data_IF_939031008419
#
_entry.id   IF_939031008419
#
_cell.length_a   1.000
_cell.length_b   1.000
_cell.length_c   1.000
_cell.angle_alpha   90.00
_cell.angle_beta   90.00
_cell.angle_gamma   90.00
#
_symmetry.space_group_name_H-M   'P 1'
#
loop_
_entity.id
_entity.type
_entity.pdbx_description
1 polymer ?
#
# COMPACT_ATOMS: atom_id res chain seq x y z
N UNK A 1 -6.87 5.71 -7.42
CA UNK A 1 -6.03 6.72 -8.25
C UNK A 1 -5.14 5.97 -9.03
N UNK A 2 -4.41 6.35 -9.98
CA UNK A 2 -3.40 5.71 -10.66
C UNK A 2 -1.70 6.05 -10.15
N UNK A 3 -0.82 4.85 -9.49
CA UNK A 3 0.30 5.65 -8.64
C UNK A 3 1.45 5.65 -10.21
N UNK A 4 2.54 6.69 -10.10
CA UNK A 4 3.69 6.91 -11.43
C UNK A 4 4.34 5.61 -11.03
N UNK A 5 5.04 5.07 -12.24
CA UNK A 5 6.38 4.70 -12.05
C UNK A 5 7.25 5.56 -11.79
N UNK A 6 8.80 4.98 -11.57
CA UNK A 6 9.83 5.86 -12.06
C UNK A 6 10.27 6.41 -13.28
N UNK A 7 9.80 5.49 -13.89
CA UNK A 7 9.48 6.47 -15.33
C UNK A 7 9.05 7.47 -15.75
N UNK A 8 7.26 6.95 -14.85
CA UNK A 8 6.39 8.52 -15.50
C UNK A 8 7.37 10.01 -14.16
N UNK A 9 7.41 10.04 -13.46
CA UNK A 9 8.22 10.28 -12.32
C UNK A 9 9.26 10.98 -12.55
N UNK A 10 10.03 10.62 -13.67
CA UNK A 10 11.57 11.09 -13.99
C UNK A 10 12.53 10.62 -13.67
N UNK A 11 12.23 9.38 -12.29
CA UNK A 11 13.44 9.07 -11.72
C UNK A 11 13.94 8.27 -12.55
N UNK A 12 13.56 7.19 -13.29
CA UNK A 12 14.49 6.54 -14.50
C UNK A 12 15.08 6.73 -15.57
N UNK A 13 16.50 6.22 -15.79
CA UNK A 13 16.53 6.48 -16.72
C UNK A 13 16.29 5.91 -18.22
N UNK A 14 15.47 4.80 -18.08
CA UNK A 14 14.43 4.27 -19.13
C UNK A 14 15.88 3.54 -20.43
N UNK A 15 16.74 3.36 -19.53
CA UNK A 15 17.82 2.53 -20.83
C UNK A 15 17.26 1.15 -20.64
N UNK A 16 17.15 0.55 -20.22
CA UNK A 16 16.53 -0.85 -19.71
C UNK A 16 15.01 -1.13 -20.32
N UNK A 17 14.71 -1.95 -21.34
CA UNK A 17 12.87 -2.80 -21.27
C UNK A 17 13.25 -3.75 -21.04
N UNK A 18 12.57 -4.03 -20.14
CA UNK A 18 11.67 -5.67 -20.45
C UNK A 18 11.43 -6.34 -21.65
N UNK A 19 10.30 -5.54 -22.72
CA UNK A 19 10.19 -5.95 -23.95
C UNK A 19 11.49 -6.42 -24.28
N UNK A 20 12.76 -5.62 -24.86
CA UNK A 20 13.42 -6.01 -25.42
C UNK A 20 14.16 -7.02 -25.18
N UNK A 21 14.45 -7.35 -23.53
CA UNK A 21 14.91 -8.30 -22.87
C UNK A 21 14.26 -9.99 -23.41
N UNK A 22 13.00 -9.66 -23.70
CA UNK A 22 12.07 -10.57 -24.21
C UNK A 22 12.58 -10.99 -25.80
N UNK A 23 12.34 -10.18 -26.37
CA UNK A 23 12.54 -9.87 -28.02
C UNK A 23 14.32 -10.51 -27.96
N UNK A 24 15.27 -10.23 -27.23
CA UNK A 24 16.04 -11.54 -27.28
C UNK A 24 17.61 -10.31 -27.71
N UNK A 25 16.85 -8.75 -27.93
CA UNK A 25 17.80 -8.07 -28.80
C UNK A 25 19.04 -7.57 -27.64
N UNK A 26 20.37 -8.18 -28.14
CA UNK A 26 21.34 -8.14 -27.61
C UNK A 26 21.81 -8.23 -26.51
N UNK A 27 22.96 -7.57 -25.87
CA UNK A 27 23.88 -7.61 -24.31
C UNK A 27 22.93 -6.25 -23.52
N UNK A 28 22.01 -6.38 -22.89
CA UNK A 28 21.34 -5.85 -21.91
C UNK A 28 22.23 -4.90 -20.55
N UNK A 29 22.69 -3.87 -20.61
CA UNK A 29 23.60 -3.43 -19.34
C UNK A 29 23.26 -1.49 -19.21
N UNK A 30 22.53 -1.35 -18.50
CA UNK A 30 22.97 0.18 -18.01
C UNK A 30 23.26 0.61 -16.65
N UNK A 31 23.77 1.36 -16.07
CA UNK A 31 23.93 2.26 -14.44
C UNK A 31 23.00 3.16 -14.50
N UNK A 32 22.50 2.92 -13.42
CA UNK A 32 21.70 4.42 -12.80
C UNK A 32 22.64 5.55 -12.00
N UNK A 33 22.62 6.64 -11.87
CA UNK A 33 23.09 7.35 -10.96
C UNK A 33 22.37 8.02 -9.63
N UNK A 34 21.11 7.04 -9.51
CA UNK A 34 20.32 7.31 -8.26
C UNK A 34 20.88 6.71 -7.02
N UNK A 35 21.28 7.43 -6.03
CA UNK A 35 21.63 6.71 -5.22
C UNK A 35 21.06 6.37 -4.17
N UNK A 36 21.63 5.41 -3.13
CA UNK A 36 20.34 4.36 -1.89
C UNK A 36 19.70 5.27 -1.39
N UNK A 37 20.09 6.56 -0.93
CA UNK A 37 19.31 7.75 -0.22
C UNK A 37 18.13 8.42 -0.97
N UNK A 38 18.17 8.81 -2.50
CA UNK A 38 17.60 9.40 -3.00
C UNK A 38 16.08 8.01 -3.39
N UNK A 39 16.90 6.90 -3.91
CA UNK A 39 15.66 5.85 -3.78
C UNK A 39 14.79 5.52 -2.69
N UNK A 40 15.41 5.83 -1.43
CA UNK A 40 14.68 5.87 0.17
C UNK A 40 14.02 6.80 -0.07
N UNK A 41 14.23 7.51 -0.38
CA UNK A 41 13.15 9.09 -0.68
C UNK A 41 12.22 9.02 -1.40
N UNK A 42 12.75 8.14 -2.54
CA UNK A 42 11.28 7.81 -3.49
C UNK A 42 9.82 7.09 -3.18
N UNK A 43 10.73 6.13 -2.12
CA UNK A 43 9.88 4.46 -1.75
C UNK A 43 9.18 5.29 -0.44
N UNK A 44 9.53 6.67 0.22
CA UNK A 44 8.80 7.41 1.25
C UNK A 44 8.24 8.21 0.80
N UNK A 45 8.21 8.57 -0.47
CA UNK A 45 7.31 9.84 -1.35
C UNK A 45 6.39 9.07 -1.69
N UNK A 46 6.51 7.86 -2.38
CA UNK A 46 5.14 6.83 -3.47
C UNK A 46 5.37 7.16 -4.45
N UNK A 47 3.95 6.55 -5.26
CA UNK A 47 4.11 6.57 -6.47
C UNK A 47 2.84 7.56 -6.67
N UNK A 48 1.68 8.05 -5.82
CA UNK A 48 1.39 9.35 -5.59
C UNK A 48 1.69 10.90 -6.84
N UNK A 49 1.05 11.29 -7.90
CA UNK A 49 1.43 12.43 -8.93
C UNK A 49 1.25 13.52 -7.71
N UNK A 50 0.98 13.56 -6.61
CA UNK A 50 0.19 14.93 -5.78
C UNK A 50 1.20 15.15 -4.52
N UNK A 51 2.38 13.92 -4.43
CA UNK A 51 3.39 13.58 -3.83
C UNK A 51 4.97 14.60 -4.19
N UNK A 52 4.45 14.00 -5.34
CA UNK A 52 6.08 13.92 -6.36
C UNK A 52 7.05 15.33 -5.81
N UNK A 53 6.31 16.07 -5.61
CA UNK A 53 6.53 17.81 -5.28
C UNK A 53 6.90 17.80 -3.91
N UNK A 54 6.65 17.15 -3.34
CA UNK A 54 6.88 16.91 -1.77
C UNK A 54 8.09 16.65 -0.91
N UNK A 55 8.58 16.99 0.27
CA UNK A 55 9.59 16.16 1.13
C UNK A 55 9.20 14.69 1.53
N UNK A 56 10.45 14.02 2.10
CA UNK A 56 9.81 12.85 2.22
C UNK A 56 8.94 13.10 3.84
N UNK A 57 9.34 13.68 4.63
CA UNK A 57 8.52 13.59 5.64
C UNK A 57 7.16 14.56 5.30
N UNK A 58 6.88 15.25 4.55
CA UNK A 58 6.02 15.75 3.97
C UNK A 58 4.74 15.05 3.56
N UNK A 59 5.36 14.51 2.43
CA UNK A 59 4.54 12.80 1.91
C UNK A 59 4.37 11.93 3.26
N UNK A 60 5.19 11.89 4.10
CA UNK A 60 5.02 10.61 4.83
C UNK A 60 3.75 11.02 5.91
N UNK A 61 3.40 12.89 6.62
CA UNK A 61 2.64 13.26 7.26
C UNK A 61 1.76 13.09 6.14
N UNK A 62 1.09 13.33 5.30
CA UNK A 62 -0.07 13.44 4.35
C UNK A 62 -0.85 12.37 4.17
N UNK A 63 0.42 10.86 3.98
CA UNK A 63 -0.45 9.99 3.86
C UNK A 63 -0.61 9.32 5.41
N UNK A 64 -0.20 9.67 6.37
CA UNK A 64 -0.51 9.26 7.56
C UNK A 64 -1.97 10.24 7.60
N UNK A 65 -2.16 10.96 7.74
CA UNK A 65 -3.18 11.90 7.65
C UNK A 65 -4.49 11.35 6.49
N UNK A 66 -4.02 10.72 5.19
CA UNK A 66 -4.83 10.16 4.22
C UNK A 66 -5.62 9.09 5.33
N UNK A 67 -5.02 8.00 5.83
CA UNK A 67 -5.22 6.60 6.34
C UNK A 67 -5.85 6.87 7.89
N UNK A 68 -5.98 7.90 8.45
CA UNK A 68 -6.43 8.65 9.38
C UNK A 68 -8.29 8.64 9.13
N UNK A 69 -7.88 9.75 7.93
CA UNK A 69 -8.98 10.21 7.27
C UNK A 69 -10.02 8.92 6.70
N UNK A 70 -9.20 8.16 6.05
CA UNK A 70 -9.91 6.77 5.90
C UNK A 70 -10.57 5.81 7.22
N UNK A 71 -9.86 6.01 8.17
CA UNK A 71 -10.49 5.48 9.06
C UNK A 71 -11.78 5.70 10.22
N UNK A 72 -11.77 6.91 9.59
CA UNK A 72 -12.35 7.68 10.41
C UNK A 72 -13.89 8.21 9.44
N UNK A 73 -13.56 8.75 8.39
CA UNK A 73 -14.97 9.00 7.67
C UNK A 73 -15.74 8.49 6.51
N UNK A 74 -14.79 7.38 5.77
CA UNK A 74 -15.07 6.57 5.07
C UNK A 74 -15.76 5.14 5.30
N UNK A 75 -15.53 4.68 6.12
CA UNK A 75 -16.03 3.34 6.83
C UNK A 75 -17.50 3.95 7.22
N UNK A 76 -18.00 4.75 7.11
CA UNK A 76 -19.46 5.79 7.88
C UNK A 76 -20.89 5.08 6.90
N UNK A 77 -20.26 4.92 5.38
CA UNK A 77 -21.03 4.80 3.84
C UNK A 77 -21.03 3.00 3.91
N UNK A 78 -20.45 2.52 4.47
CA UNK A 78 -19.89 1.11 4.35
C UNK A 78 -21.00 -0.09 4.47
N UNK A 79 -21.90 0.19 4.80
CA UNK A 79 -22.83 -1.09 5.67
C UNK A 79 -22.73 -2.08 6.17
N UNK A 80 -20.98 -1.67 6.92
CA UNK A 80 -20.91 -2.56 8.41
C UNK A 80 -21.75 -1.91 9.39
N UNK A 81 -21.56 -3.05 10.46
CA UNK A 81 -22.31 -2.74 12.11
C UNK A 81 -21.46 -1.50 12.29
N UNK A 82 -22.05 -0.87 13.28
CA UNK A 82 -21.30 0.54 14.29
C UNK A 82 -20.50 -0.19 15.15
N UNK A 83 -20.62 -1.07 15.78
CA UNK A 83 -19.40 -1.72 16.46
C UNK A 83 -18.91 -2.26 15.75
N UNK A 84 -18.39 -2.89 14.16
CA UNK A 84 -17.29 -2.69 13.16
C UNK A 84 -16.58 -1.52 12.95
N UNK A 85 -16.71 -0.30 13.19
CA UNK A 85 -16.72 0.99 12.97
C UNK A 85 -15.43 1.75 13.73
N UNK A 86 -15.30 1.29 14.82
CA UNK A 86 -14.19 1.77 15.62
C UNK A 86 -12.85 2.19 14.64
N UNK A 87 -12.57 3.44 14.71
CA UNK A 87 -11.16 3.91 13.96
C UNK A 87 -9.72 3.70 14.93
N UNK A 88 -10.17 3.20 15.99
CA UNK A 88 -8.62 2.41 16.42
C UNK A 88 -8.60 0.67 16.06
N UNK A 89 -9.67 0.19 15.41
CA UNK A 89 -9.87 -1.29 15.09
C UNK A 89 -9.18 -0.88 13.68
N UNK A 90 -9.86 -0.11 12.37
CA UNK A 90 -9.30 0.27 11.16
C UNK A 90 -7.83 0.68 11.14
N UNK A 91 -7.71 1.30 12.37
CA UNK A 91 -6.02 1.49 11.83
C UNK A 91 -5.25 0.32 12.63
N UNK A 92 -5.29 -0.19 13.42
CA UNK A 92 -4.81 -1.91 13.87
C UNK A 92 -5.07 -2.64 12.83
N UNK A 93 -5.97 -2.66 12.09
CA UNK A 93 -6.04 -3.86 10.91
C UNK A 93 -5.24 -3.33 9.57
N UNK A 94 -5.56 -1.57 9.05
CA UNK A 94 -4.43 -1.56 7.99
C UNK A 94 -2.88 -1.55 8.31
N UNK A 95 -2.55 -1.23 9.57
CA UNK A 95 -0.87 -1.36 9.78
C UNK A 95 -0.32 -3.30 9.92
N UNK A 96 -1.58 -3.92 10.60
CA UNK A 96 -1.39 -5.49 10.32
C UNK A 96 -1.54 -5.52 9.03
N UNK A 97 -2.22 -5.11 8.38
CA UNK A 97 -2.27 -5.59 6.52
C UNK A 97 -1.34 -4.92 5.71
N UNK A 98 -0.58 -3.57 5.98
CA UNK A 98 0.76 -3.24 5.71
C UNK A 98 2.07 -3.98 5.49
N UNK A 99 1.84 -4.53 6.77
CA UNK A 99 3.29 -5.65 6.93
C UNK A 99 3.25 -6.66 6.30
N UNK A 100 2.17 -7.11 5.29
CA UNK A 100 1.92 -8.38 4.53
C UNK A 100 1.74 -7.91 3.18
N UNK A 101 3.11 -6.94 2.56
CA UNK A 101 3.41 -6.65 1.35
C UNK A 101 4.30 -7.43 0.96
N UNK A 102 4.21 -7.46 -0.97
CA UNK A 102 4.93 -8.30 -1.08
C UNK A 102 5.31 -9.79 -1.16
N UNK A 103 3.93 -10.71 -0.10
CA UNK A 103 3.96 -11.55 0.38
C UNK A 103 2.37 -12.38 0.24
N UNK A 104 2.07 -13.30 -0.20
CA UNK A 104 0.48 -13.77 0.61
C UNK A 104 0.36 -14.23 1.89
N UNK A 105 -0.47 -13.51 2.20
CA UNK A 105 -0.88 -14.06 3.98
C UNK A 105 -2.01 -14.46 3.93
N UNK A 106 -2.57 -14.93 5.07
CA UNK A 106 -4.17 -15.63 5.02
C UNK A 106 -4.81 -14.33 6.43
N UNK A 107 -6.08 -14.18 6.35
CA UNK A 107 -6.73 -13.46 6.97
C UNK A 107 -6.90 -14.19 9.03
N UNK A 108 -6.48 -14.98 9.20
CA UNK A 108 -5.74 -14.95 10.68
C UNK A 108 -4.57 -14.44 10.95
N UNK A 109 -3.75 -14.81 9.73
CA UNK A 109 -2.46 -14.33 10.02
C UNK A 109 -2.20 -12.91 10.38
N UNK A 110 -2.96 -11.72 9.46
CA UNK A 110 -3.34 -10.77 9.51
C UNK A 110 -3.94 -10.13 10.80
N UNK A 111 -4.72 -11.17 11.05
CA UNK A 111 -5.71 -10.73 12.58
C UNK A 111 -4.94 -11.02 13.28
N UNK A 112 -4.20 -12.01 13.41
CA UNK A 112 -3.34 -12.21 14.87
C UNK A 112 -2.01 -10.64 15.02
N UNK A 113 -1.66 -10.77 13.74
CA UNK A 113 -0.53 -9.25 13.90
C UNK A 113 -1.23 -8.04 14.14
N UNK A 114 -2.69 -7.87 14.23
CA UNK A 114 -3.23 -6.68 14.71
C UNK A 114 -3.14 -6.88 16.12
N UNK A 115 -2.79 -8.13 16.88
CA UNK A 115 -2.64 -7.87 18.70
C UNK A 115 -1.67 -7.40 19.14
N UNK A 116 -1.49 -5.82 18.96
CA UNK A 116 -0.54 -5.03 19.44
C UNK A 116 -1.00 -4.17 20.89
N UNK A 117 0.03 -4.06 22.07
CA UNK A 117 -0.10 -3.41 22.65
C UNK A 117 -1.36 -3.92 23.99
N UNK A 118 -1.53 -5.08 24.09
CA UNK A 118 -2.48 -5.40 24.99
C UNK A 118 -3.66 -6.02 24.54
N UNK A 119 -4.16 -5.04 23.26
CA UNK A 119 -5.36 -5.45 22.89
C UNK A 119 -5.54 -7.07 22.15
N UNK A 120 -7.07 -7.25 21.89
CA UNK A 120 -7.10 -8.64 21.17
C UNK A 120 -7.16 -8.49 19.88
N UNK A 121 -6.60 -9.94 19.20
CA UNK A 121 -6.66 -10.05 17.62
C UNK A 121 -7.93 -9.20 17.45
N UNK A 122 -8.10 -8.74 16.03
CA UNK A 122 -9.43 -8.32 15.78
C UNK A 122 -10.33 -9.38 15.21
N UNK A 123 -11.37 -9.57 15.11
CA UNK A 123 -12.64 -11.22 14.50
C UNK A 123 -11.97 -10.89 13.01
N UNK A 124 -12.29 -12.25 12.69
CA UNK A 124 -11.84 -12.69 11.33
C UNK A 124 -13.05 -12.26 10.38
N UNK A 125 -13.88 -12.42 10.97
CA UNK A 125 -15.53 -11.54 10.47
C UNK A 125 -15.38 -9.95 10.12
N UNK A 126 -15.34 -9.31 11.35
CA UNK A 126 -14.40 -7.90 10.98
C UNK A 126 -13.53 -7.56 10.18
N UNK A 127 -12.68 -8.27 9.99
CA UNK A 127 -11.39 -8.37 8.78
C UNK A 127 -11.63 -8.55 7.70
N UNK A 128 -12.80 -9.57 7.14
CA UNK A 128 -12.83 -9.85 6.06
C UNK A 128 -14.02 -8.83 5.76
N UNK A 129 -14.57 -7.77 6.42
CA UNK A 129 -15.93 -6.92 5.83
C UNK A 129 -14.43 -5.77 5.53
N UNK A 130 -13.59 -5.65 6.76
CA UNK A 130 -12.68 -4.56 5.59
C UNK A 130 -12.19 -5.26 4.41
N UNK A 131 -11.63 -6.09 4.18
CA UNK A 131 -10.98 -6.21 2.87
C UNK A 131 -12.03 -6.32 2.08
N UNK A 132 -13.23 -6.63 2.26
CA UNK A 132 -14.10 -6.28 1.25
C UNK A 132 -14.22 -5.00 0.31
N UNK A 133 -14.41 -4.10 1.45
CA UNK A 133 -14.34 -2.63 1.73
C UNK A 133 -13.36 -2.24 0.86
N UNK A 134 -12.05 -2.13 1.48
CA UNK A 134 -11.18 -1.44 0.53
C UNK A 134 -10.53 -2.58 -0.60
N UNK A 135 -10.83 -4.12 -1.04
CA UNK A 135 -11.01 -4.49 -2.78
C UNK A 135 -12.40 -3.69 -3.31
N UNK A 136 -13.12 -3.69 -3.02
CA UNK A 136 -14.32 -3.19 -3.61
C UNK A 136 -14.27 -1.49 -4.55
N UNK A 137 -13.05 -0.39 -3.24
CA UNK A 137 -13.02 0.50 -4.03
C UNK A 137 -12.34 0.92 -5.02
N UNK A 138 -11.64 0.03 -5.65
CA UNK A 138 -10.91 -0.02 -7.18
C UNK A 138 -9.45 -0.07 -6.58
N UNK A 139 -8.90 -0.72 -5.43
CA UNK A 139 -7.65 -0.58 -5.19
C UNK A 139 -6.95 -2.18 -6.22
N UNK A 140 -6.52 -2.53 -6.77
CA UNK A 140 -5.90 -3.63 -7.42
C UNK A 140 -6.07 -5.09 -7.10
N UNK A 141 -6.53 -6.16 -8.07
CA UNK A 141 -7.40 -7.25 -8.00
C UNK A 141 -6.11 -7.98 -7.19
N UNK A 142 -4.74 -7.93 -7.65
CA UNK A 142 -3.81 -8.90 -6.95
C UNK A 142 -3.52 -8.60 -5.79
N UNK A 143 -3.94 -7.90 -4.94
CA UNK A 143 -3.46 -7.63 -3.99
C UNK A 143 -4.34 -8.53 -2.83
N UNK A 144 -6.24 -9.02 -3.25
CA UNK A 144 -6.71 -9.84 -2.69
C UNK A 144 -6.63 -11.26 -2.45
N UNK A 145 -6.18 -11.42 -4.27
CA UNK A 145 -6.25 -12.47 -4.97
C UNK A 145 -5.46 -13.65 -3.81
N UNK A 146 -4.45 -13.14 -2.84
CA UNK A 146 -3.32 -13.75 -2.20
C UNK A 146 -3.71 -14.59 -0.89
N UNK A 147 -4.98 -13.94 -0.42
CA UNK A 147 -5.65 -14.61 0.66
C UNK A 147 -6.97 -15.66 0.71
N UNK A 148 -7.26 -16.64 -0.11
CA UNK A 148 -7.56 -17.65 -0.58
C UNK A 148 -7.09 -18.98 0.41
#
# INVERSE_FOLDING_TARGET
>A
MRPMTLSESGHSTKEVSLREIFDGVGEVAAVSDVTLDEMADRIAIGGWPALQGLSPRDAQSFMRSYLDDIARVDLKDSGLDEAHRDPRRVSRFLRAYARHVATPATTATITSDTAIGGEPPIHQETAAGYLTLICSDGVSESACVGIG
#
